data_IF_537644681120
#
_entry.id   IF_537644681120
#
_cell.length_a   1.000
_cell.length_b   1.000
_cell.length_c   1.000
_cell.angle_alpha   90.00
_cell.angle_beta   90.00
_cell.angle_gamma   90.00
#
_symmetry.space_group_name_H-M   'P 1'
#
loop_
_entity.id
_entity.type
_entity.pdbx_description
1 polymer ?
#
# COMPACT_ATOMS: atom_id res chain seq x y z
N UNK A 1 7.33 4.92 -21.56
CA UNK A 1 7.11 4.62 -20.41
C UNK A 1 5.45 4.28 -20.05
N UNK A 2 5.71 2.67 -19.24
CA UNK A 2 4.20 2.88 -18.93
C UNK A 2 3.28 3.50 -18.20
N UNK A 3 2.57 4.67 -18.66
CA UNK A 3 1.78 5.30 -18.10
C UNK A 3 0.48 4.59 -17.41
N UNK A 4 1.05 4.39 -15.99
CA UNK A 4 -0.27 3.34 -15.34
C UNK A 4 -2.23 3.88 -15.51
N UNK A 5 -2.80 3.33 -16.52
CA UNK A 5 -3.91 3.54 -16.52
C UNK A 5 -4.68 4.19 -15.26
N UNK A 6 -5.42 5.19 -15.27
CA UNK A 6 -6.75 5.35 -14.34
C UNK A 6 -7.50 4.69 -13.90
N UNK A 7 -7.51 3.95 -12.56
CA UNK A 7 -8.23 2.43 -12.34
C UNK A 7 -7.42 1.28 -12.31
N UNK A 8 -6.00 1.57 -12.55
CA UNK A 8 -5.19 0.44 -12.01
C UNK A 8 -5.26 0.44 -10.89
N UNK A 9 -5.30 -0.93 -10.24
CA UNK A 9 -5.27 -0.95 -9.07
C UNK A 9 -3.79 -0.75 -8.33
N UNK A 10 -3.42 -0.40 -7.41
CA UNK A 10 -2.23 0.03 -6.83
C UNK A 10 -2.12 -0.55 -5.47
N UNK A 11 -1.19 -1.17 -5.32
CA UNK A 11 -0.40 -1.93 -4.34
C UNK A 11 0.88 -1.23 -3.22
N UNK A 12 1.07 -1.58 -2.38
CA UNK A 12 1.80 -1.38 -0.73
C UNK A 12 3.14 -2.20 -1.00
N UNK A 13 4.44 -1.71 -1.62
CA UNK A 13 5.63 -2.81 -1.52
C UNK A 13 6.26 -2.52 0.24
N UNK A 14 6.60 -3.91 0.70
CA UNK A 14 7.43 -3.71 2.04
C UNK A 14 8.58 -4.24 1.39
N UNK A 15 9.95 -4.48 1.89
CA UNK A 15 10.84 -5.26 2.21
C UNK A 15 10.30 -6.56 3.64
N UNK A 16 11.02 -8.01 2.92
CA UNK A 16 10.20 -8.94 3.56
C UNK A 16 11.40 -8.97 4.64
N UNK A 17 12.64 -8.91 4.78
CA UNK A 17 13.51 -9.38 5.72
C UNK A 17 13.56 -8.46 7.44
N UNK A 18 12.66 -7.27 7.62
CA UNK A 18 12.66 -6.17 8.11
C UNK A 18 10.95 -5.97 9.03
N UNK A 19 10.52 -6.16 10.04
CA UNK A 19 9.55 -6.38 10.57
C UNK A 19 9.09 -4.63 10.72
N UNK A 20 7.89 -4.57 10.35
CA UNK A 20 7.07 -2.96 10.23
C UNK A 20 7.63 -3.12 11.35
N UNK A 21 7.52 -1.36 11.70
CA UNK A 21 6.90 -0.87 13.02
C UNK A 21 5.51 -0.70 13.01
N UNK A 22 4.87 -0.42 14.91
CA UNK A 22 3.64 -0.20 15.01
C UNK A 22 3.33 0.69 13.96
N UNK A 23 3.87 1.90 13.55
CA UNK A 23 2.86 2.66 13.10
C UNK A 23 3.10 2.60 11.53
N UNK A 24 4.10 2.06 10.87
CA UNK A 24 3.83 1.74 9.81
C UNK A 24 2.44 0.38 9.32
N UNK A 25 2.32 -0.45 10.68
CA UNK A 25 1.28 -0.82 10.27
C UNK A 25 -0.12 -0.46 10.29
N UNK A 26 -0.11 0.23 11.38
CA UNK A 26 -1.07 1.44 11.36
C UNK A 26 -1.50 2.00 9.86
N UNK A 27 -0.57 2.52 9.73
CA UNK A 27 -0.57 3.39 8.63
C UNK A 27 -1.20 2.29 6.97
N UNK A 28 -0.86 1.52 7.09
CA UNK A 28 -1.27 0.69 5.98
C UNK A 28 -2.21 -0.13 6.10
N UNK A 29 -2.70 -0.05 7.56
CA UNK A 29 -4.22 -0.57 8.07
C UNK A 29 -5.35 0.64 7.30
N UNK A 30 -4.73 1.87 7.47
CA UNK A 30 -5.90 2.98 6.98
C UNK A 30 -5.43 3.45 5.72
N UNK A 31 -4.68 3.25 5.16
CA UNK A 31 -4.49 3.14 3.57
C UNK A 31 -5.54 2.28 2.91
N UNK A 32 -5.43 0.70 3.44
CA UNK A 32 -6.20 -0.38 2.88
C UNK A 32 -8.06 0.18 3.35
N UNK A 33 -7.97 0.78 3.81
CA UNK A 33 -9.65 1.17 4.62
C UNK A 33 -9.94 2.53 3.77
N UNK A 34 -9.28 3.24 3.13
CA UNK A 34 -9.56 4.17 2.32
C UNK A 34 -9.84 3.74 0.78
N UNK A 35 -9.14 2.79 0.50
CA UNK A 35 -9.30 2.61 -0.91
C UNK A 35 -10.35 2.20 -1.18
N UNK A 36 -10.93 2.31 -2.27
CA UNK A 36 -12.34 2.44 -2.82
C UNK A 36 -12.76 0.61 -3.05
N UNK A 37 -13.84 -0.03 -2.88
CA UNK A 37 -13.79 -1.16 -2.95
C UNK A 37 -14.29 -1.47 -5.04
#
# INVERSE_FOLDING_TARGET
MPTQSAGEPIGILTRVDIPLSTGAQMLIAAIRKSMPL
#
